data_IF_754967588329
#
_entry.id   IF_754967588329
#
_cell.length_a   1.000
_cell.length_b   1.000
_cell.length_c   1.000
_cell.angle_alpha   90.00
_cell.angle_beta   90.00
_cell.angle_gamma   90.00
#
_symmetry.space_group_name_H-M   'P 1'
#
loop_
_entity.id
_entity.type
_entity.pdbx_description
1 polymer ?
#
# COMPACT_ATOMS: atom_id res chain seq x y z
N UNK A 1 13.96 -24.62 1.80
CA UNK A 1 12.35 -24.40 0.82
C UNK A 1 12.91 -23.72 -0.30
N UNK A 2 13.55 -23.80 -1.42
CA UNK A 2 14.08 -22.69 -2.40
C UNK A 2 13.35 -22.67 -4.20
N UNK A 3 12.24 -23.77 -3.54
CA UNK A 3 11.80 -24.07 -5.44
C UNK A 3 9.75 -24.00 -4.63
N UNK A 4 9.42 -25.09 -6.11
CA UNK A 4 8.24 -25.05 -6.30
C UNK A 4 6.75 -25.26 -4.92
N UNK A 5 7.70 -26.00 -3.95
CA UNK A 5 6.99 -26.36 -2.44
C UNK A 5 7.27 -25.26 -1.80
N UNK A 6 8.16 -23.96 -2.04
CA UNK A 6 8.16 -23.24 -0.92
C UNK A 6 6.91 -22.63 -0.22
N UNK A 7 5.66 -22.53 -1.00
CA UNK A 7 4.37 -21.55 -0.55
C UNK A 7 3.51 -22.96 -0.36
N UNK A 8 2.01 -22.56 0.68
CA UNK A 8 1.36 -23.41 0.72
C UNK A 8 0.11 -22.99 -0.45
N UNK A 9 0.08 -22.27 -0.80
CA UNK A 9 -1.23 -21.53 -1.90
C UNK A 9 -1.45 -22.78 -2.23
N UNK A 10 -0.90 -23.13 -3.41
CA UNK A 10 -1.10 -24.38 -4.61
C UNK A 10 -2.02 -25.84 -3.66
N UNK A 11 -1.15 -25.88 -2.70
CA UNK A 11 -1.53 -26.94 -1.92
C UNK A 11 -3.31 -26.94 -1.37
N UNK A 12 -3.57 -25.33 -0.92
CA UNK A 12 -4.58 -25.43 -0.19
C UNK A 12 -5.63 -24.69 -1.66
N UNK A 13 -5.32 -24.65 -2.40
CA UNK A 13 -5.96 -24.49 -4.06
C UNK A 13 -6.62 -23.32 -3.50
N UNK A 14 -5.72 -22.55 -3.75
CA UNK A 14 -5.37 -20.75 -3.59
C UNK A 14 -5.09 -20.22 -4.90
N UNK A 15 -5.62 -20.67 -6.00
CA UNK A 15 -5.02 -20.08 -7.82
C UNK A 15 -5.77 -18.94 -7.33
N UNK A 16 -5.04 -17.72 -8.03
CA UNK A 16 -5.23 -16.64 -8.25
C UNK A 16 -5.08 -15.94 -6.92
N UNK A 17 -4.71 -16.01 -6.36
CA UNK A 17 -4.25 -15.51 -4.64
C UNK A 17 -2.93 -14.61 -5.08
N UNK A 18 -2.01 -15.16 -5.47
CA UNK A 18 -0.46 -14.62 -6.05
C UNK A 18 -0.65 -12.96 -6.64
N UNK A 19 -1.14 -12.87 -7.46
CA UNK A 19 -1.55 -11.47 -7.66
C UNK A 19 -2.30 -10.45 -6.64
N UNK A 20 -2.97 -10.72 -5.56
CA UNK A 20 -3.14 -10.19 -4.88
C UNK A 20 -2.14 -9.46 -3.93
N UNK A 21 -1.17 -9.98 -3.18
CA UNK A 21 0.28 -9.42 -2.77
C UNK A 21 0.92 -8.23 -3.75
N UNK A 22 0.73 -8.09 -5.17
CA UNK A 22 1.48 -7.52 -5.96
C UNK A 22 0.66 -6.04 -6.42
N UNK A 23 -0.58 -6.22 -6.45
CA UNK A 23 -2.15 -5.53 -6.21
C UNK A 23 -1.84 -4.69 -4.44
N UNK A 24 -1.72 -5.11 -3.47
CA UNK A 24 -0.78 -4.85 -2.01
C UNK A 24 -0.38 -3.79 -2.17
N UNK A 25 0.96 -4.29 -3.05
CA UNK A 25 2.04 -3.17 -2.92
C UNK A 25 1.78 -1.98 -3.32
N UNK A 26 0.65 -2.21 -4.81
CA UNK A 26 0.20 -0.83 -5.60
C UNK A 26 -0.50 0.17 -5.18
N UNK A 27 -1.72 -0.76 -4.34
CA UNK A 27 -2.24 0.02 -3.30
C UNK A 27 -1.56 0.85 -2.36
N UNK A 28 -0.53 0.11 -1.68
CA UNK A 28 0.10 1.03 -0.44
C UNK A 28 1.33 2.03 -1.01
N UNK A 29 1.41 1.56 -2.44
CA UNK A 29 2.29 2.97 -3.03
C UNK A 29 1.19 4.10 -3.11
N UNK A 30 0.32 4.45 -3.60
CA UNK A 30 -0.70 5.16 -3.74
C UNK A 30 -1.63 5.52 -2.58
N UNK A 31 -2.02 5.30 -1.78
CA UNK A 31 -2.15 5.19 -0.28
C UNK A 31 -1.37 5.95 0.34
N UNK A 32 0.27 5.89 0.38
CA UNK A 32 1.07 6.19 0.72
C UNK A 32 1.32 7.42 0.37
N UNK A 33 1.17 7.96 -1.14
CA UNK A 33 1.83 9.17 -1.21
C UNK A 33 0.37 9.66 -1.42
N UNK A 34 -0.85 9.19 -1.43
CA UNK A 34 -2.02 10.52 -1.23
C UNK A 34 -2.00 11.14 0.58
N UNK A 35 -1.49 9.91 1.50
CA UNK A 35 -1.60 10.49 3.04
C UNK A 35 -0.42 11.13 3.02
N UNK A 36 0.34 11.09 2.09
CA UNK A 36 1.84 12.31 2.74
C UNK A 36 1.33 13.82 2.30
N UNK A 37 0.15 13.75 1.32
CA UNK A 37 0.13 14.90 0.56
C UNK A 37 -1.04 15.60 1.70
N UNK A 38 -1.85 14.81 2.22
CA UNK A 38 -3.08 15.30 3.17
C UNK A 38 -2.83 15.52 4.67
N UNK A 39 -1.52 14.87 5.23
CA UNK A 39 -1.12 14.59 6.68
C UNK A 39 -0.19 15.72 6.73
N UNK A 40 -0.22 16.68 7.18
CA UNK A 40 0.42 17.59 7.46
C UNK A 40 1.83 16.77 8.40
N UNK A 41 2.98 16.87 8.35
CA UNK A 41 4.20 16.33 9.81
C UNK A 41 4.20 15.25 9.67
N UNK A 42 3.79 14.46 8.93
CA UNK A 42 3.95 12.65 8.75
C UNK A 42 4.83 11.79 8.97
N UNK A 43 5.82 12.49 8.16
CA UNK A 43 7.29 12.06 8.20
C UNK A 43 8.50 12.28 9.72
N UNK A 44 7.67 13.24 10.44
CA UNK A 44 8.37 13.53 11.36
C UNK A 44 7.60 12.57 12.47
N UNK A 45 6.34 12.91 12.50
CA UNK A 45 5.62 11.84 13.63
C UNK A 45 5.90 10.36 13.46
N UNK A 46 6.12 9.77 12.06
CA UNK A 46 6.61 8.30 12.16
C UNK A 46 7.77 8.33 12.53
N UNK A 47 9.10 9.32 11.85
CA UNK A 47 10.27 9.36 12.98
C UNK A 47 10.60 9.24 14.38
N UNK A 48 9.06 9.75 14.94
CA UNK A 48 9.07 9.71 16.43
C UNK A 48 8.69 8.61 17.35
N UNK A 49 7.95 7.50 16.18
CA UNK A 49 7.46 6.72 16.42
C UNK A 49 5.41 6.66 16.82
N UNK A 50 5.26 7.91 16.57
CA UNK A 50 4.29 8.82 16.67
C UNK A 50 2.91 8.57 15.37
N UNK A 51 2.33 6.73 14.68
CA UNK A 51 1.56 6.21 13.72
C UNK A 51 0.25 6.77 13.98
N UNK A 52 -0.15 7.40 15.09
CA UNK A 52 -1.53 7.99 15.40
C UNK A 52 -2.07 8.44 14.20
N UNK A 53 -1.44 9.32 13.59
CA UNK A 53 -1.73 10.65 12.47
C UNK A 53 -2.12 9.61 11.05
N UNK A 54 -1.03 8.66 10.75
CA UNK A 54 -1.50 7.72 9.89
C UNK A 54 -2.39 6.62 9.85
N UNK A 55 -2.87 6.34 11.55
CA UNK A 55 -3.77 5.35 11.57
C UNK A 55 -5.23 5.96 11.61
N UNK A 56 -5.09 7.08 12.25
CA UNK A 56 -6.46 7.66 11.84
C UNK A 56 -7.18 8.15 10.59
N UNK A 57 -6.09 8.44 9.14
CA UNK A 57 -6.22 9.23 8.02
C UNK A 57 -6.43 7.48 7.14
N UNK A 58 -5.79 6.44 7.72
CA UNK A 58 -6.25 4.98 7.47
C UNK A 58 -8.31 4.60 7.83
N UNK A 59 -8.02 4.65 9.45
CA UNK A 59 -9.28 4.20 9.73
C UNK A 59 -10.34 5.32 8.83
N UNK A 60 -9.90 6.45 8.74
CA UNK A 60 -11.06 7.08 8.07
C UNK A 60 -11.35 6.98 6.64
N UNK A 61 -10.39 6.68 5.62
CA UNK A 61 -10.10 6.67 4.28
C UNK A 61 -10.29 5.32 3.75
N UNK A 62 -10.33 4.39 4.67
CA UNK A 62 -10.30 2.91 4.40
C UNK A 62 -11.17 1.86 5.20
N UNK A 63 -10.49 1.89 6.25
CA UNK A 63 -10.84 0.60 7.15
C UNK A 63 -12.64 1.09 7.59
N UNK A 64 -13.00 2.12 7.83
CA UNK A 64 -13.78 2.34 8.26
C UNK A 64 -15.71 1.91 7.39
N UNK A 65 -14.80 1.77 5.76
CA UNK A 65 -16.16 0.65 5.31
C UNK A 65 -15.92 -0.50 4.86
N UNK A 66 -14.80 -1.32 5.27
CA UNK A 66 -14.61 -2.75 5.60
C UNK A 66 -15.69 -3.33 3.85
N UNK A 67 -16.42 -4.27 3.97
CA UNK A 67 -16.84 -4.58 2.44
C UNK A 67 -18.17 -4.09 1.94
N UNK A 68 -18.35 -2.88 2.65
CA UNK A 68 -19.52 -1.81 1.68
C UNK A 68 -18.81 -1.17 0.35
N UNK A 69 -17.65 -1.01 0.02
CA UNK A 69 -17.41 -0.65 -1.15
C UNK A 69 -16.62 -1.10 -2.07
N UNK A 70 -16.87 -1.32 -3.56
CA UNK A 70 -16.18 -2.42 -4.14
C UNK A 70 -14.82 -2.04 -4.21
N UNK A 71 -13.91 -2.72 -4.21
CA UNK A 71 -12.15 -2.12 -4.09
C UNK A 71 -11.77 -1.06 -4.67
N UNK A 72 -12.01 -1.25 -5.79
CA UNK A 72 -11.86 -0.15 -6.93
C UNK A 72 -12.21 1.35 -6.28
N UNK A 73 -13.92 1.32 -6.26
CA UNK A 73 -14.68 2.58 -5.37
C UNK A 73 -13.63 3.30 -4.68
N UNK A 74 -13.21 1.51 -3.53
CA UNK A 74 -12.91 2.32 -2.26
C UNK A 74 -11.39 2.89 -2.39
N UNK A 75 -10.91 2.57 -3.52
CA UNK A 75 -9.50 3.08 -3.50
C UNK A 75 -9.76 4.57 -4.17
N UNK A 76 -10.25 4.80 -5.29
CA UNK A 76 -10.55 5.94 -6.16
C UNK A 76 -11.31 6.93 -5.13
N UNK A 77 -11.63 6.49 -4.39
CA UNK A 77 -12.48 7.24 -2.88
C UNK A 77 -11.17 8.23 -2.12
N UNK A 78 -10.62 6.89 -1.56
CA UNK A 78 -9.69 7.36 -0.77
C UNK A 78 -8.45 8.17 -1.49
N UNK A 79 -8.17 7.92 -2.14
CA UNK A 79 -6.83 8.86 -2.91
C UNK A 79 -7.14 9.80 -4.15
N UNK A 80 -8.49 9.60 -4.24
CA UNK A 80 -9.22 11.11 -5.12
C UNK A 80 -8.70 10.83 -6.90
N UNK A 81 -8.61 9.83 -7.00
CA UNK A 81 -7.79 9.05 -8.81
C UNK A 81 -7.54 7.78 -8.85
N UNK A 82 -7.59 7.56 -9.79
CA UNK A 82 -7.69 5.66 -10.17
C UNK A 82 -6.30 5.08 -9.84
N UNK A 83 -6.06 4.00 -9.28
CA UNK A 83 -4.86 3.69 -8.89
C UNK A 83 -3.78 3.13 -9.93
N UNK A 84 -2.64 3.21 -9.87
CA UNK A 84 -2.07 3.08 -10.79
C UNK A 84 -0.75 2.51 -10.31
N UNK A 85 0.20 1.88 -10.72
CA UNK A 85 1.58 1.32 -10.23
C UNK A 85 2.69 2.91 -10.12
N UNK A 86 2.39 3.85 -10.57
CA UNK A 86 3.29 4.67 -10.81
C UNK A 86 3.54 5.07 -9.49
N UNK A 87 3.11 5.28 -8.39
CA UNK A 87 3.68 5.73 -7.24
C UNK A 87 4.11 4.91 -6.68
N UNK A 88 3.85 3.54 -6.65
CA UNK A 88 4.88 2.79 -6.01
C UNK A 88 6.54 2.44 -6.87
N UNK A 89 6.38 2.51 -8.23
CA UNK A 89 7.47 2.56 -8.89
C UNK A 89 8.66 3.98 -8.42
N UNK A 90 7.91 5.20 -8.23
CA UNK A 90 8.52 6.62 -8.03
C UNK A 90 8.83 6.65 -6.48
N UNK A 91 8.46 5.59 -5.51
CA UNK A 91 8.83 5.52 -4.13
C UNK A 91 10.01 4.20 -4.33
N UNK A 92 9.95 2.95 -4.89
CA UNK A 92 11.43 2.25 -4.95
C UNK A 92 12.21 2.69 -5.71
N UNK A 93 12.18 3.87 -6.85
CA UNK A 93 13.07 4.16 -7.69
C UNK A 93 13.39 5.35 -7.01
N UNK A 94 13.30 6.26 -5.90
CA UNK A 94 13.71 7.50 -4.75
C UNK A 94 14.32 6.67 -3.74
N UNK A 95 13.68 5.35 -3.06
CA UNK A 95 14.20 4.98 -1.97
C UNK A 95 15.38 3.93 -2.25
N UNK A 96 15.53 3.49 -3.19
CA UNK A 96 16.81 2.22 -3.90
C UNK A 96 18.00 3.04 -4.77
N UNK A 97 17.30 4.46 -5.20
CA UNK A 97 18.35 5.01 -6.07
C UNK A 97 19.15 5.70 -4.73
N UNK A 98 18.35 6.66 -3.64
CA UNK A 98 19.14 7.46 -2.49
C UNK A 98 20.32 5.79 -1.79
N UNK A 99 19.76 4.85 -1.53
CA UNK A 99 20.51 3.68 -0.52
C UNK A 99 22.16 3.32 -1.90
N UNK A 100 21.66 3.26 -3.15
CA UNK A 100 22.24 2.68 -3.56
C UNK A 100 23.06 3.34 -4.76
N UNK A 101 22.56 4.32 -5.39
CA UNK A 101 23.39 4.81 -6.56
C UNK A 101 24.21 6.55 -5.69
N UNK A 102 25.38 5.94 -5.51
CA UNK A 102 26.85 6.71 -5.13
C UNK A 102 27.08 6.92 -6.29
#
# INVERSE_FOLDING_TARGET
SNGVLQDVHWSEGLFGYFPTYTLGNVYAGCLHAAMRREVSGLDEALAEGATEPARRWLGERIHRFGGLLKPLDLMERAIGEAPSEAPLLDYLDTKFGEIYCT
#
